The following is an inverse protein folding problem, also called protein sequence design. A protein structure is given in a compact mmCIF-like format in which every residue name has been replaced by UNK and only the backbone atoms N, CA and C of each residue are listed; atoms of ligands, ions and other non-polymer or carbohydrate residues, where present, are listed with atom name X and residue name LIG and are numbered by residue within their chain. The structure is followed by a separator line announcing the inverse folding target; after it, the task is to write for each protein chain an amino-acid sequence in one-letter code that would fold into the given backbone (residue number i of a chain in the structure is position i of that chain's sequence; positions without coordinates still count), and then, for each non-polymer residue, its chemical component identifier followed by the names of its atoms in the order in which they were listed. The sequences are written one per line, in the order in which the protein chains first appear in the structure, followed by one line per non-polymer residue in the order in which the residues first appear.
data_IF_301662353286
#
_entry.id   IF_301662353286
#
_cell.length_a   1.000
_cell.length_b   1.000
_cell.length_c   1.000
_cell.angle_alpha   90.00
_cell.angle_beta   90.00
_cell.angle_gamma   90.00
#
_symmetry.space_group_name_H-M   'P 1'
#
loop_
_entity.id
_entity.type
_entity.pdbx_description
1 polymer ?
#
# COMPACT_ATOMS: atom_id res chain seq x y z
N UNK A 1 18.28 1.85 21.05
CA UNK A 1 18.51 1.16 19.89
C UNK A 1 19.37 1.05 19.16
N UNK A 2 20.07 -0.13 18.44
CA UNK A 2 20.88 -0.19 17.76
C UNK A 2 21.09 -1.48 16.96
N UNK A 3 22.42 -1.56 16.48
CA UNK A 3 22.81 -3.09 15.66
C UNK A 3 23.79 -3.28 16.11
N UNK A 4 23.95 -4.83 16.72
CA UNK A 4 25.06 -5.19 16.73
C UNK A 4 25.72 -6.54 15.90
N UNK A 5 26.95 -6.82 15.55
CA UNK A 5 27.52 -7.61 14.92
C UNK A 5 28.80 -8.16 15.40
N UNK A 6 28.41 -9.48 15.74
CA UNK A 6 29.77 -10.57 15.89
C UNK A 6 29.23 -11.56 14.99
N UNK A 7 30.69 -11.61 13.62
CA UNK A 7 30.53 -12.93 13.16
C UNK A 7 30.17 -14.14 13.30
N UNK A 8 29.57 -15.05 12.51
CA UNK A 8 28.05 -14.79 11.87
C UNK A 8 26.96 -14.03 11.86
N UNK A 9 27.18 -13.75 13.49
CA UNK A 9 25.82 -13.44 14.23
C UNK A 9 25.59 -11.72 13.76
N UNK A 10 24.24 -11.27 13.47
CA UNK A 10 24.17 -9.45 13.32
C UNK A 10 22.43 -9.63 13.96
N UNK A 11 22.29 -8.73 14.85
CA UNK A 11 21.33 -8.75 15.92
C UNK A 11 20.97 -7.05 15.47
N UNK A 12 19.70 -6.80 15.40
CA UNK A 12 19.17 -5.44 15.18
C UNK A 12 17.79 -5.28 16.34
N UNK A 13 18.10 -4.13 16.62
CA UNK A 13 17.07 -3.81 17.92
C UNK A 13 16.35 -2.62 18.12
N UNK A 14 15.35 -2.60 17.68
CA UNK A 14 14.21 -1.23 17.10
C UNK A 14 13.39 -1.56 18.36
N UNK A 15 12.65 -0.37 18.77
CA UNK A 15 11.36 -0.08 19.31
C UNK A 15 10.22 -1.48 19.22
N UNK A 16 10.12 -1.69 19.83
CA UNK A 16 8.73 -2.57 19.91
C UNK A 16 7.51 -1.94 19.66
N UNK A 17 6.84 -2.17 18.56
CA UNK A 17 5.76 -1.61 18.38
C UNK A 17 4.29 -2.58 19.09
N UNK A 18 3.40 -1.71 19.69
CA UNK A 18 2.69 -2.02 20.97
C UNK A 18 1.13 -2.80 19.78
N UNK A 19 1.23 -2.34 18.53
CA UNK A 19 0.02 -2.59 17.92
C UNK A 19 0.15 -3.78 17.14
N UNK A 20 -1.01 -4.01 16.40
CA UNK A 20 -0.80 -5.29 15.05
C UNK A 20 0.00 -4.73 13.79
N UNK A 21 -0.27 -5.65 13.18
CA UNK A 21 0.09 -5.31 11.38
C UNK A 21 -1.09 -4.78 10.43
N UNK A 22 -0.84 -3.67 9.60
CA UNK A 22 -2.11 -3.79 8.44
C UNK A 22 -2.62 -5.07 8.10
N UNK A 23 -1.80 -6.21 7.81
CA UNK A 23 -2.16 -7.03 7.49
C UNK A 23 -3.09 -8.28 8.38
N UNK A 24 -2.64 -7.95 9.59
CA UNK A 24 -3.49 -8.64 10.53
C UNK A 24 -5.00 -8.07 11.06
N UNK A 25 -4.86 -7.10 10.48
CA UNK A 25 -7.00 -6.25 10.47
C UNK A 25 -6.92 -6.38 9.59
N UNK A 26 -5.89 -6.23 8.23
CA UNK A 26 -6.67 -6.84 7.03
C UNK A 26 -7.23 -7.97 7.07
N UNK A 27 -6.23 -9.21 6.79
CA UNK A 27 -6.69 -10.54 6.30
C UNK A 27 -6.98 -11.58 7.10
N UNK A 28 -6.72 -11.06 8.52
CA UNK A 28 -6.85 -11.65 9.83
C UNK A 28 -7.97 -11.72 10.44
N UNK A 29 -8.36 -10.22 11.21
CA UNK A 29 -9.58 -9.95 11.58
C UNK A 29 -10.82 -9.32 10.78
N UNK A 30 -10.26 -8.92 9.20
CA UNK A 30 -11.15 -8.64 8.51
C UNK A 30 -11.70 -7.36 8.86
N UNK A 31 -11.23 -6.06 9.56
CA UNK A 31 -11.86 -5.03 9.74
C UNK A 31 -11.62 -4.65 8.50
N UNK A 32 -13.26 -3.93 8.53
CA UNK A 32 -13.84 -2.95 7.54
C UNK A 32 -13.10 -1.62 8.04
N UNK A 33 -12.02 -0.82 7.46
CA UNK A 33 -11.92 0.56 7.71
C UNK A 33 -12.91 1.24 6.97
N UNK A 34 -13.36 2.50 7.71
CA UNK A 34 -13.98 3.42 6.98
C UNK A 34 -13.19 4.21 5.44
N UNK A 35 -13.73 5.24 5.14
CA UNK A 35 -12.52 5.48 4.27
C UNK A 35 -11.91 7.08 4.86
N UNK A 36 -12.49 7.39 6.10
CA UNK A 36 -11.93 8.64 6.49
C UNK A 36 -9.90 7.97 7.40
N UNK A 37 -10.60 6.32 7.63
CA UNK A 37 -9.26 5.84 8.68
C UNK A 37 -8.43 5.98 7.88
N UNK A 38 -8.67 4.96 6.35
CA UNK A 38 -8.09 4.57 5.19
C UNK A 38 -7.25 5.81 4.39
N UNK A 39 -7.28 7.02 4.38
CA UNK A 39 -6.98 8.41 4.38
C UNK A 39 -6.26 8.61 5.25
N UNK A 40 -6.61 8.45 6.78
CA UNK A 40 -5.60 8.96 7.45
C UNK A 40 -4.72 7.64 7.49
N UNK A 41 -4.57 6.72 7.30
CA UNK A 41 -3.32 5.77 7.55
C UNK A 41 -2.60 5.97 6.37
N UNK A 42 -3.15 5.97 4.78
CA UNK A 42 -2.11 6.27 3.44
C UNK A 42 -1.61 7.61 3.88
N UNK A 43 -2.12 8.53 4.45
CA UNK A 43 -1.15 9.87 4.51
C UNK A 43 -0.14 9.61 5.65
N UNK A 44 -0.86 9.14 6.86
CA UNK A 44 0.41 8.58 7.93
C UNK A 44 1.82 7.78 7.28
N UNK A 45 0.86 6.91 6.24
CA UNK A 45 2.52 6.07 5.61
C UNK A 45 3.41 6.68 4.51
N UNK A 46 2.75 7.80 3.68
CA UNK A 46 3.40 8.74 2.71
C UNK A 46 3.73 9.36 3.48
N UNK A 47 3.50 10.01 4.55
CA UNK A 47 4.38 10.75 5.61
C UNK A 47 5.64 10.27 5.74
N UNK A 48 5.73 8.91 6.49
CA UNK A 48 6.58 8.52 6.75
C UNK A 48 8.02 7.82 5.34
N UNK A 49 6.69 7.07 4.59
CA UNK A 49 8.30 7.34 3.51
C UNK A 49 8.58 8.80 2.79
N UNK A 50 7.98 9.43 2.43
CA UNK A 50 8.91 11.07 2.06
C UNK A 50 9.65 11.13 3.33
N UNK A 51 9.80 10.73 4.59
CA UNK A 51 10.68 11.32 5.47
C UNK A 51 11.74 10.33 4.87
N UNK A 52 11.53 8.70 4.83
CA UNK A 52 12.60 7.95 4.51
C UNK A 52 13.05 8.36 3.04
N UNK A 53 12.40 8.82 1.95
CA UNK A 53 13.21 9.39 0.59
C UNK A 53 13.98 10.68 0.44
N UNK A 54 13.84 11.43 1.67
CA UNK A 54 14.26 12.93 1.88
C UNK A 54 15.52 12.62 2.57
N UNK A 55 15.77 11.46 3.00
CA UNK A 55 16.96 10.86 3.51
C UNK A 55 17.99 9.79 2.98
N UNK A 56 17.27 9.94 1.64
CA UNK A 56 17.54 8.87 0.23
C UNK A 56 17.80 7.42 0.77
N UNK A 57 17.09 7.02 1.68
CA UNK A 57 16.43 5.54 2.13
C UNK A 57 15.39 5.29 1.40
N UNK A 58 15.94 3.86 0.76
CA UNK A 58 14.52 3.35 0.22
C UNK A 58 14.28 2.16 0.78
N UNK A 59 12.08 1.61 1.14
CA UNK A 59 12.36 0.49 2.15
C UNK A 59 12.71 -0.76 1.22
N UNK A 60 12.53 -0.67 0.26
CA UNK A 60 12.49 -2.16 -0.90
C UNK A 60 11.45 -2.86 -0.23
N UNK A 61 10.79 -3.52 0.41
CA UNK A 61 9.61 -3.74 0.42
C UNK A 61 8.66 -3.56 1.29
N UNK A 62 8.09 -2.17 0.85
CA UNK A 62 6.78 -1.48 1.69
C UNK A 62 5.68 -2.84 1.42
N UNK A 63 4.74 -3.25 2.78
CA UNK A 63 3.79 -4.21 2.71
C UNK A 63 3.47 -4.04 3.59
N UNK A 64 1.77 -4.60 3.86
CA UNK A 64 0.79 -4.26 5.11
C UNK A 64 1.67 -5.39 6.41
N UNK A 65 2.66 -6.02 6.07
CA UNK A 65 3.03 -6.77 7.21
C UNK A 65 4.28 -5.89 8.28
N UNK A 66 4.76 -4.85 7.25
CA UNK A 66 5.58 -3.74 7.81
C UNK A 66 5.36 -2.75 8.36
N UNK A 67 4.00 -2.69 8.74
CA UNK A 67 3.02 -1.30 8.34
C UNK A 67 2.24 -1.86 10.06
N UNK A 68 2.34 -1.33 11.22
CA UNK A 68 2.00 -1.43 12.49
C UNK A 68 0.58 0.09 12.44
N UNK A 69 -0.48 -0.36 13.35
CA UNK A 69 -1.44 -0.15 13.55
C UNK A 69 -1.39 0.56 15.61
N UNK A 70 -0.81 1.28 15.73
CA UNK A 70 -0.73 1.16 17.15
C UNK A 70 -2.03 2.06 17.90
N UNK A 71 -2.03 1.99 19.41
CA UNK A 71 -3.26 2.66 19.94
C UNK A 71 -3.44 4.25 19.08
N UNK A 72 -4.75 4.70 19.08
CA UNK A 72 -4.74 6.31 18.78
C UNK A 72 -4.64 6.15 17.20
N UNK A 73 -4.33 5.41 16.47
CA UNK A 73 -4.61 4.96 15.04
C UNK A 73 -2.88 5.35 14.65
N UNK A 74 -2.41 5.77 15.20
CA UNK A 74 -0.95 5.37 14.98
C UNK A 74 -0.53 4.83 14.27
N UNK A 75 0.28 5.56 13.25
CA UNK A 75 1.11 4.07 12.12
C UNK A 75 2.62 4.19 12.06
N UNK A 76 3.27 3.01 11.83
CA UNK A 76 4.67 2.58 12.22
C UNK A 76 4.90 1.65 10.89
N UNK A 77 6.20 2.32 10.39
CA UNK A 77 6.53 2.00 9.19
C UNK A 77 7.76 1.05 10.07
N UNK A 78 8.15 -0.49 9.57
CA UNK A 78 9.22 -1.22 10.06
C UNK A 78 9.91 -1.80 9.05
N UNK A 79 11.28 -2.51 9.19
CA UNK A 79 11.98 -2.99 8.51
C UNK A 79 12.46 -3.02 6.87
N UNK A 80 12.28 -0.90 6.82
CA UNK A 80 12.94 -0.33 5.84
C UNK A 80 14.05 -0.63 5.44
N UNK A 81 15.06 -0.80 4.51
CA UNK A 81 16.05 -1.10 4.27
C UNK A 81 16.98 -2.70 4.46
N UNK A 82 16.14 -3.21 4.93
CA UNK A 82 16.65 -4.83 5.54
C UNK A 82 16.49 -5.68 4.31
N UNK A 83 15.47 -5.61 3.48
CA UNK A 83 15.37 -6.65 2.47
C UNK A 83 16.65 -6.51 1.43
N UNK A 84 17.07 -8.04 1.13
CA UNK A 84 17.93 -8.52 0.50
C UNK A 84 17.66 -9.12 -0.10
N UNK A 85 17.23 -9.06 -1.51
CA UNK A 85 16.89 -10.06 -3.09
C UNK A 85 17.26 -11.27 -2.92
N UNK A 86 18.88 -11.31 -2.85
CA UNK A 86 19.16 -12.57 -3.05
C UNK A 86 18.86 -13.92 -2.01
N UNK A 87 18.31 -13.34 -1.32
CA UNK A 87 18.38 -14.38 -0.05
C UNK A 87 16.77 -14.86 -0.60
N UNK A 88 16.54 -14.67 -1.69
CA UNK A 88 15.09 -15.61 -2.44
C UNK A 88 15.63 -16.12 -3.26
N UNK A 89 17.08 -16.34 -3.87
CA UNK A 89 17.96 -17.45 -4.81
C UNK A 89 17.72 -18.91 -3.48
N UNK A 90 16.76 -19.76 -4.13
CA UNK A 90 17.49 -21.16 -3.67
C UNK A 90 18.36 -21.97 -4.55
N UNK A 91 19.56 -21.97 -3.96
CA UNK A 91 20.84 -22.44 -4.41
C UNK A 91 20.59 -23.93 -4.80
N UNK A 92 19.91 -25.21 -4.43
CA UNK A 92 19.60 -26.20 -4.50
C UNK A 92 18.74 -26.64 -5.86
N UNK A 93 18.08 -25.60 -5.94
CA UNK A 93 16.78 -26.08 -7.42
C UNK A 93 16.94 -24.75 -8.35
N UNK A 94 17.58 -24.33 -8.54
CA UNK A 94 17.97 -23.75 -9.44
C UNK A 94 16.56 -22.33 -9.80
N UNK A 95 16.04 -21.98 -8.91
CA UNK A 95 14.59 -21.05 -8.33
C UNK A 95 14.56 -20.29 -7.88
N UNK A 96 13.73 -19.56 -7.93
CA UNK A 96 13.17 -18.49 -6.93
C UNK A 96 12.04 -18.98 -6.03
N UNK A 97 12.67 -18.48 -4.31
CA UNK A 97 11.72 -19.33 -3.22
C UNK A 97 10.89 -17.82 -3.07
N UNK A 98 9.74 -17.54 -3.62
CA UNK A 98 9.09 -16.64 -3.44
C UNK A 98 8.11 -16.68 -2.57
N UNK A 99 7.79 -15.81 -1.47
CA UNK A 99 6.89 -15.61 -0.93
C UNK A 99 5.22 -15.52 -1.08
N UNK A 100 4.29 -15.88 -0.60
CA UNK A 100 3.00 -15.98 -0.72
C UNK A 100 2.59 -14.75 -0.93
N UNK A 101 1.90 -13.87 -1.57
CA UNK A 101 1.36 -12.65 -1.60
C UNK A 101 2.61 -11.07 -1.47
N UNK A 102 3.95 -11.62 -1.94
CA UNK A 102 5.11 -10.41 -2.17
C UNK A 102 5.07 -10.19 -3.70
N UNK A 103 4.63 -10.71 -4.95
CA UNK A 103 5.10 -10.36 -6.07
C UNK A 103 3.60 -9.15 -6.44
N UNK A 104 2.81 -9.35 -5.75
CA UNK A 104 1.66 -8.03 -5.87
C UNK A 104 2.42 -6.49 -5.44
N UNK A 105 3.49 -6.60 -4.86
CA UNK A 105 3.96 -5.18 -3.91
C UNK A 105 4.91 -5.09 -5.59
N UNK A 106 5.12 -5.93 -6.06
CA UNK A 106 6.81 -5.32 -6.95
C UNK A 106 6.04 -4.55 -8.25
N UNK A 107 6.83 -3.79 -8.65
CA UNK A 107 6.73 -3.09 -9.71
C UNK A 107 7.17 -3.46 -11.04
N UNK A 108 6.16 -3.05 -12.19
CA UNK A 108 6.93 -3.73 -13.80
C UNK A 108 8.19 -4.35 -14.02
N UNK A 109 9.11 -3.01 -13.57
CA UNK A 109 10.63 -2.83 -13.67
C UNK A 109 11.26 -3.84 -13.10
N UNK A 110 11.24 -4.36 -11.70
CA UNK A 110 11.54 -4.91 -10.85
C UNK A 110 11.13 -6.71 -11.41
N UNK A 111 9.73 -6.87 -11.63
CA UNK A 111 9.12 -8.10 -12.01
C UNK A 111 9.92 -8.26 -13.39
N UNK A 112 10.08 -7.63 -14.08
CA UNK A 112 10.69 -8.21 -15.52
C UNK A 112 12.34 -8.64 -14.97
N UNK A 113 12.86 -7.68 -14.25
CA UNK A 113 14.25 -8.11 -13.94
C UNK A 113 14.50 -8.92 -13.13
N UNK A 114 13.53 -9.96 -12.63
CA UNK A 114 13.62 -10.83 -12.02
C UNK A 114 14.35 -12.24 -12.83
N UNK A 115 14.89 -12.38 -11.95
CA UNK A 115 15.83 -13.67 -12.44
C UNK A 115 15.69 -15.05 -11.53
N UNK A 116 15.47 -16.34 -12.56
CA UNK A 116 16.04 -17.54 -11.57
C UNK A 116 17.25 -17.80 -11.54
N UNK A 117 18.49 -16.79 -12.18
CA UNK A 117 19.87 -16.63 -12.28
C UNK A 117 20.05 -15.80 -12.17
N UNK A 118 20.39 -15.35 -10.80
CA UNK A 118 21.03 -13.91 -10.34
C UNK A 118 22.81 -14.22 -9.84
N UNK A 119 23.40 -13.80 -10.26
CA UNK A 119 25.00 -14.27 -10.04
C UNK A 119 25.36 -12.82 -8.88
N UNK A 120 25.79 -13.16 -8.50
CA UNK A 120 26.76 -11.54 -6.84
C UNK A 120 27.05 -10.93 -7.88
N UNK A 121 27.47 -10.68 -9.21
CA UNK A 121 27.88 -9.77 -10.11
C UNK A 121 26.66 -9.27 -10.81
N UNK A 122 25.61 -9.79 -11.00
CA UNK A 122 24.06 -9.23 -11.86
C UNK A 122 23.85 -8.00 -11.39
N UNK A 123 23.03 -6.99 -11.68
CA UNK A 123 22.94 -5.94 -12.07
C UNK A 123 21.76 -6.13 -10.86
N UNK A 124 22.00 -4.90 -10.12
CA UNK A 124 21.52 -5.11 -8.67
C UNK A 124 19.81 -4.77 -9.30
N UNK A 125 18.70 -5.26 -8.81
CA UNK A 125 17.50 -4.77 -9.33
C UNK A 125 17.01 -3.44 -9.36
N UNK A 126 16.10 -2.99 -10.04
CA UNK A 126 15.90 -1.79 -10.51
C UNK A 126 14.78 -0.97 -9.52
N UNK A 127 15.32 -1.18 -7.77
CA UNK A 127 14.91 -0.82 -7.21
C UNK A 127 15.20 1.12 -7.12
N UNK A 128 14.07 1.83 -6.78
CA UNK A 128 13.83 2.87 -6.83
C UNK A 128 12.74 3.72 -5.76
N UNK A 129 12.76 5.07 -5.61
CA UNK A 129 11.48 5.75 -4.79
C UNK A 129 10.10 5.28 -5.46
N UNK A 130 10.09 5.51 -6.75
CA UNK A 130 9.06 4.70 -7.41
C UNK A 130 8.97 3.63 -7.41
N UNK A 131 9.12 2.78 -7.09
CA UNK A 131 8.93 1.51 -6.66
C UNK A 131 8.28 1.08 -5.04
N UNK A 132 8.80 2.06 -4.49
CA UNK A 132 8.22 2.00 -3.09
C UNK A 132 6.96 2.67 -3.52
N UNK A 133 6.79 3.98 -4.33
CA UNK A 133 5.40 4.08 -4.51
C UNK A 133 3.99 3.28 -4.99
N UNK A 134 5.06 2.53 -5.76
CA UNK A 134 3.86 1.30 -6.23
C UNK A 134 3.78 -0.14 -4.97
N UNK A 135 4.51 -0.08 -4.18
CA UNK A 135 4.51 -0.85 -3.12
C UNK A 135 3.31 -0.35 -2.20
N UNK A 136 3.14 1.01 -2.43
CA UNK A 136 2.18 1.63 -1.68
C UNK A 136 0.76 1.50 -2.14
N UNK A 137 0.76 1.64 -3.46
CA UNK A 137 -0.69 0.97 -4.66
C UNK A 137 -1.10 0.10 -4.43
N UNK A 138 -0.20 -0.95 -3.80
CA UNK A 138 -0.54 -2.21 -3.30
C UNK A 138 -1.42 -2.07 -2.38
N UNK A 139 -0.67 -1.58 -1.31
CA UNK A 139 -1.61 -1.43 0.47
C UNK A 139 -2.86 -0.78 0.66
N UNK A 140 -2.58 0.34 -0.67
CA UNK A 140 -3.87 1.33 -0.59
C UNK A 140 -4.99 0.28 -1.37
N UNK A 141 -4.60 -0.40 -2.18
CA UNK A 141 -5.85 -1.54 -2.43
C UNK A 141 -6.18 -2.48 -1.84
N UNK A 142 -5.29 -2.85 -1.09
CA UNK A 142 -5.27 -3.58 0.33
C UNK A 142 -6.29 -3.02 1.45
N UNK A 143 -6.10 -1.79 1.42
CA UNK A 143 -6.94 -0.99 2.55
C UNK A 143 -8.67 -1.06 1.58
N UNK A 144 -8.74 -0.90 0.82
CA UNK A 144 -9.91 -0.68 -0.45
C UNK A 144 -10.62 -1.94 -0.66
N UNK A 145 -10.13 -3.01 -0.56
CA UNK A 145 -11.13 -4.05 -1.50
C UNK A 145 -10.90 -5.34 -0.06
N UNK A 146 -9.88 -5.04 1.15
CA UNK A 146 -9.68 -6.31 1.93
C UNK A 146 -9.01 -7.48 1.72
N UNK A 147 -8.04 -7.07 0.45
CA UNK A 147 -7.84 -8.53 -0.45
C UNK A 147 -6.38 -8.13 -0.85
N UNK A 148 -5.73 -9.19 -1.07
CA UNK A 148 -4.64 -8.69 -2.21
C UNK A 148 -4.99 -8.63 -3.44
N UNK A 149 -4.20 -7.88 -4.54
CA UNK A 149 -4.86 -7.84 -5.25
C UNK A 149 -4.19 -9.88 -6.71
N UNK A 150 -4.98 -9.73 -7.10
CA UNK A 150 -4.44 -10.92 -7.96
C UNK A 150 -4.89 -12.76 -6.90
N UNK A 151 -5.07 -12.31 -5.99
CA UNK A 151 -5.53 -13.40 -4.83
C UNK A 151 -5.34 -14.65 -5.32
N UNK A 152 -6.03 -14.84 -6.76
CA UNK A 152 -6.38 -16.38 -7.40
C UNK A 152 -5.46 -16.86 -8.26
N UNK A 153 -4.24 -16.74 -8.30
CA UNK A 153 -3.82 -16.14 -9.69
C UNK A 153 -2.25 -17.16 -9.45
N UNK A 154 -1.96 -17.66 -10.39
CA UNK A 154 -0.47 -18.22 -10.06
C UNK A 154 0.59 -17.68 -10.24
N UNK A 155 1.46 -17.28 -9.34
CA UNK A 155 2.84 -16.91 -9.79
C UNK A 155 3.24 -16.03 -10.72
N UNK A 156 3.03 -17.16 -11.56
CA UNK A 156 3.74 -17.07 -13.22
C UNK A 156 2.97 -16.29 -13.99
N UNK A 157 1.46 -16.81 -13.80
CA UNK A 157 0.82 -15.28 -14.37
C UNK A 157 0.66 -13.59 -13.64
N UNK A 158 0.56 -13.75 -12.29
CA UNK A 158 0.83 -12.41 -12.10
C UNK A 158 2.36 -12.31 -12.55
N UNK A 159 3.27 -12.72 -12.46
CA UNK A 159 4.75 -11.93 -13.20
C UNK A 159 4.51 -11.76 -14.79
N UNK A 160 3.88 -12.42 -15.48
CA UNK A 160 3.50 -12.24 -17.23
C UNK A 160 2.61 -10.89 -16.67
N UNK A 161 1.34 -10.64 -16.19
CA UNK A 161 0.45 -9.47 -16.03
C UNK A 161 0.80 -8.32 -15.45
N UNK A 162 1.48 -8.34 -14.29
CA UNK A 162 2.40 -6.91 -14.12
C UNK A 162 3.63 -6.64 -15.10
N UNK A 163 4.00 -7.61 -15.43
CA UNK A 163 5.37 -7.49 -16.22
C UNK A 163 4.61 -6.68 -17.43
N UNK A 164 3.54 -6.60 -18.07
CA UNK A 164 3.01 -6.45 -19.30
C UNK A 164 2.02 -5.46 -18.61
N UNK A 165 2.42 -4.80 -16.99
CA UNK A 165 1.50 -3.24 -16.59
C UNK A 165 -0.07 -3.62 -16.61
N UNK A 166 -0.39 -4.78 -16.73
CA UNK A 166 -1.71 -5.07 -16.41
C UNK A 166 -2.26 -4.82 -15.12
N UNK A 167 -3.20 -4.42 -15.03
CA UNK A 167 -3.96 -4.30 -13.82
C UNK A 167 -5.08 -4.66 -13.44
N UNK A 168 -5.96 -5.43 -12.02
CA UNK A 168 -6.66 -5.58 -11.12
C UNK A 168 -8.12 -4.62 -12.05
N UNK A 169 -9.07 -4.98 -11.95
CA UNK A 169 -10.02 -4.38 -12.73
C UNK A 169 -10.69 -3.89 -11.39
N UNK A 170 -10.61 -2.48 -11.05
CA UNK A 170 -11.43 -1.69 -10.37
C UNK A 170 -13.34 -1.51 -10.21
N UNK A 171 -13.67 -2.09 -11.22
CA UNK A 171 -15.24 -2.07 -11.75
C UNK A 171 -15.82 -2.21 -10.75
N UNK A 172 -16.13 -3.53 -9.94
CA UNK A 172 -16.72 -4.04 -8.59
C UNK A 172 -15.94 -3.22 -7.45
N UNK A 173 -14.88 -2.42 -7.29
CA UNK A 173 -14.57 -1.27 -6.17
C UNK A 173 -15.87 -0.65 -5.67
N UNK A 174 -16.70 -0.23 -5.17
CA UNK A 174 -17.21 0.90 -4.35
C UNK A 174 -16.70 2.16 -3.62
N UNK A 175 -16.07 2.61 -4.52
CA UNK A 175 -14.80 3.93 -3.80
C UNK A 175 -15.55 5.05 -5.10
N UNK A 176 -15.25 6.28 -4.74
CA UNK A 176 -15.08 7.66 -5.68
C UNK A 176 -13.82 7.74 -6.65
N UNK A 177 -14.06 8.24 -7.70
CA UNK A 177 -13.24 8.40 -8.42
C UNK A 177 -11.75 8.48 -8.53
N UNK A 178 -11.53 9.46 -7.29
CA UNK A 178 -10.39 10.33 -6.54
C UNK A 178 -9.94 9.25 -6.01
N UNK A 179 -10.41 8.21 -5.25
CA UNK A 179 -9.92 7.26 -4.74
C UNK A 179 -9.11 5.98 -5.46
N UNK A 180 -9.76 5.81 -6.37
CA UNK A 180 -9.21 4.91 -7.98
C UNK A 180 -8.15 5.54 -8.62
N UNK A 181 -7.97 6.83 -8.62
CA UNK A 181 -7.12 7.75 -8.97
C UNK A 181 -6.00 7.18 -8.46
N UNK A 182 -6.01 7.88 -7.21
CA UNK A 182 -4.86 7.66 -6.53
C UNK A 182 -4.43 5.91 -6.84
N UNK A 183 -4.69 5.21 -6.66
CA UNK A 183 -4.44 3.84 -6.72
C UNK A 183 -3.65 3.58 -8.28
N UNK A 184 -4.24 3.92 -9.29
CA UNK A 184 -3.93 3.74 -10.49
C UNK A 184 -2.48 4.95 -10.80
N UNK A 185 -2.66 6.19 -10.41
CA UNK A 185 -1.56 6.72 -10.76
C UNK A 185 -0.12 5.90 -9.82
N UNK A 186 -0.17 5.54 -8.49
CA UNK A 186 0.37 4.19 -8.06
C UNK A 186 1.30 3.63 -8.77
N UNK A 187 0.33 2.83 -9.49
CA UNK A 187 0.37 1.41 -10.40
C UNK A 187 0.34 1.88 -11.74
N UNK A 188 1.15 3.25 -11.92
CA UNK A 188 1.53 3.16 -13.96
C UNK A 188 3.01 2.47 -13.95
N UNK A 189 2.91 2.30 -15.04
CA UNK A 189 3.84 1.24 -15.62
C UNK A 189 4.95 1.80 -15.66
N UNK A 190 5.47 3.04 -16.33
CA UNK A 190 6.26 3.45 -16.04
C UNK A 190 6.82 4.34 -14.80
N UNK A 191 7.93 4.15 -14.13
CA UNK A 191 8.15 4.55 -13.14
C UNK A 191 8.59 6.20 -13.08
N UNK A 192 8.81 6.96 -14.27
CA UNK A 192 8.43 8.16 -14.16
C UNK A 192 7.23 8.90 -13.88
N UNK A 193 6.01 8.09 -14.28
CA UNK A 193 4.51 8.54 -13.93
C UNK A 193 4.08 8.46 -12.60
N UNK A 194 4.87 8.05 -11.84
CA UNK A 194 4.46 7.50 -10.47
C UNK A 194 4.64 8.93 -9.27
N UNK A 195 3.51 9.50 -8.67
CA UNK A 195 3.88 10.62 -8.28
C UNK A 195 5.04 10.33 -6.66
N UNK A 196 5.46 11.02 -6.59
CA UNK A 196 6.64 10.89 -5.35
C UNK A 196 5.56 11.34 -3.74
N UNK A 197 6.61 10.52 -3.07
CA UNK A 197 5.14 10.47 -1.83
C UNK A 197 4.80 11.65 -0.90
N UNK A 198 5.36 13.15 -0.99
CA UNK A 198 4.49 14.62 -0.67
C UNK A 198 3.29 14.45 -1.28
N UNK A 199 3.75 14.39 -3.03
CA UNK A 199 2.51 15.12 -4.13
C UNK A 199 0.91 13.61 -3.38
N UNK A 200 1.37 12.56 -3.04
CA UNK A 200 0.35 11.33 -3.01
C UNK A 200 0.23 11.70 -1.36
N UNK A 201 0.66 12.43 -0.30
CA UNK A 201 0.17 12.64 0.59
C UNK A 201 -1.20 14.48 0.70
N UNK A 202 -0.60 14.84 -0.12
CA UNK A 202 -1.84 16.11 -0.63
C UNK A 202 -2.59 15.48 -1.29
N UNK A 203 -2.82 14.47 -2.02
CA UNK A 203 -3.62 13.88 -3.09
C UNK A 203 -4.34 13.24 -1.83
N UNK A 204 -4.13 12.73 -0.86
CA UNK A 204 -4.86 12.05 0.07
C UNK A 204 -5.79 12.63 1.17
N UNK A 205 -4.95 14.01 1.11
CA UNK A 205 -5.73 15.09 2.19
C UNK A 205 -7.16 15.17 1.35
N UNK A 206 -7.03 15.48 -0.13
CA UNK A 206 -7.86 16.05 -0.86
C UNK A 206 -9.25 15.05 -0.93
N UNK A 207 -9.17 13.63 -0.58
CA UNK A 207 -9.95 12.86 -1.05
C UNK A 207 -11.10 13.36 0.12
N UNK A 208 -12.16 13.18 -0.31
CA UNK A 208 -13.60 13.34 0.26
C UNK A 208 -13.69 12.34 1.54
N UNK A 209 -13.39 13.89 2.60
CA UNK A 209 -14.04 12.71 4.13
C UNK A 209 -15.34 13.11 3.77
N UNK A 210 -16.16 11.61 4.28
CA UNK A 210 -17.26 11.60 4.31
C UNK A 210 -17.96 12.45 5.30
N UNK A 211 -18.41 13.35 5.40
CA UNK A 211 -19.28 14.89 5.72
C UNK A 211 -21.02 13.97 5.91
N UNK A 212 -20.86 13.28 6.87
CA UNK A 212 -22.11 13.07 7.14
C UNK A 212 -22.81 14.05 6.70
N UNK A 213 -23.60 14.03 5.41
CA UNK A 213 -24.48 14.81 5.00
C UNK A 213 -25.69 14.23 5.47
N UNK A 214 -26.01 15.37 6.62
CA UNK A 214 -27.30 15.40 7.21
C UNK A 214 -28.56 15.07 5.92
N UNK A 215 -28.57 14.07 5.63
CA UNK A 215 -30.04 13.71 4.74
C UNK A 215 -30.62 14.91 4.70
N UNK A 216 -31.12 15.62 3.74
CA UNK A 216 -31.83 16.57 3.50
C UNK A 216 -33.66 15.67 3.79
N UNK A 217 -34.32 16.01 5.08
CA UNK A 217 -35.52 15.25 5.02
C UNK A 217 -35.92 15.64 3.80
N UNK A 218 -36.65 14.35 2.63
CA UNK A 218 -37.36 14.39 1.94
C UNK A 218 -38.74 14.96 1.95
N UNK A 219 -38.98 15.53 3.08
CA UNK A 219 -40.04 16.14 3.34
C UNK A 219 -40.55 17.85 3.80
N UNK A 220 -40.99 17.70 3.12
CA UNK A 220 -41.46 19.65 3.59
C UNK A 220 -41.58 20.00 4.87
N UNK A 221 -40.70 20.47 5.68
CA UNK A 221 -40.66 21.21 6.94
C UNK A 221 -41.25 22.69 6.58
N UNK A 222 -42.49 22.72 6.29
CA UNK A 222 -43.53 24.15 6.51
C UNK A 222 -44.62 23.49 5.54
N UNK A 223 -45.94 23.43 6.34
CA UNK A 223 -47.24 23.26 6.04
C UNK A 223 -48.08 23.66 7.21
N UNK A 224 -47.45 25.29 7.37
CA UNK A 224 -48.44 25.77 8.15
C UNK A 224 -48.50 27.32 7.56
N UNK A 225 -49.39 27.58 6.44
CA UNK A 225 -49.51 28.64 6.61
C UNK A 225 -51.03 28.35 5.83
N UNK A 226 -52.08 29.23 6.92
CA UNK A 226 -53.15 29.51 6.62
C UNK A 226 -54.34 28.97 5.84
N UNK A 227 -55.30 28.36 6.09
CA UNK A 227 -56.96 28.16 5.51
C UNK A 227 -57.67 28.51 6.92
N UNK A 228 -57.94 29.38 7.66
CA UNK A 228 -58.66 29.87 8.13
C UNK A 228 -58.96 31.55 7.38
N UNK A 229 -60.31 31.87 7.61
CA UNK A 229 -61.12 32.89 7.13
C UNK A 229 -61.01 32.81 5.39
N UNK A 230 -62.44 32.40 4.78
CA UNK A 230 -63.02 33.65 4.19
C UNK A 230 -64.60 32.99 4.04
N UNK A 231 -65.34 33.82 4.74
CA UNK A 231 -67.29 33.47 4.58
C UNK A 231 -67.68 33.85 3.59
#
# INVERSE_FOLDING_TARGET
MGACMKPPHLAIVTSKCNGHTLYTNIHIYKEKFALNKMSTVGQQISQGMGYLHARGILHKDLKSKNIFIEKNNKVVITDFGLFNFSKLYNRVGNGLSIPRGWLCYLAPEIMRSLRAHQKYEDEELPISKESDVYAFGTVWFELLCGEWPFKDQSPESIIFQVGKGMKPSLANLQASQDVKDVLMKCWSYKPSDRPDFITLMKSLEKLPKKRILARSPSHPLNLSRSAESVF
#
